data_IF_549094361023
#
_entry.id   IF_549094361023
#
_cell.length_a   1.000
_cell.length_b   1.000
_cell.length_c   1.000
_cell.angle_alpha   90.00
_cell.angle_beta   90.00
_cell.angle_gamma   90.00
#
_symmetry.space_group_name_H-M   'P 1'
#
loop_
_entity.id
_entity.type
_entity.pdbx_description
1 polymer ?
#
# COMPACT_ATOMS: atom_id res chain seq x y z
N UNK A 1 6.54 -8.06 2.21
CA UNK A 1 4.61 -7.83 2.57
C UNK A 1 4.55 -6.59 3.44
N UNK A 2 5.44 -6.13 4.04
CA UNK A 2 5.82 -4.76 5.00
C UNK A 2 5.54 -3.39 3.87
N UNK A 3 5.79 -3.42 2.73
CA UNK A 3 5.48 -2.13 1.85
C UNK A 3 4.28 -1.91 1.78
N UNK A 4 3.83 -0.51 1.23
CA UNK A 4 2.47 -0.12 0.48
C UNK A 4 2.14 -0.58 -0.41
N UNK A 5 3.03 -0.51 -1.43
CA UNK A 5 3.14 -0.96 -2.95
C UNK A 5 4.34 -1.72 -3.41
N UNK A 6 3.90 -2.67 -4.04
CA UNK A 6 4.82 -3.32 -4.66
C UNK A 6 5.00 -3.50 -6.45
N UNK A 7 5.86 -3.53 -6.70
CA UNK A 7 5.88 -4.47 -7.97
C UNK A 7 7.06 -5.58 -8.53
N UNK A 8 7.29 -6.27 -9.32
CA UNK A 8 7.60 -7.28 -9.38
C UNK A 8 7.88 -7.48 -10.83
N UNK A 9 9.22 -7.76 -11.23
CA UNK A 9 9.83 -8.64 -12.79
C UNK A 9 9.01 -9.76 -13.02
N UNK A 10 9.12 -10.31 -14.28
CA UNK A 10 8.41 -11.17 -14.65
C UNK A 10 8.71 -12.15 -14.15
N UNK A 11 10.15 -12.56 -13.72
CA UNK A 11 10.78 -13.70 -13.24
C UNK A 11 10.94 -13.89 -11.83
N UNK A 12 9.96 -13.13 -10.95
CA UNK A 12 10.18 -12.98 -9.53
C UNK A 12 9.20 -14.66 -9.12
N UNK A 13 9.48 -15.06 -8.26
CA UNK A 13 9.00 -16.22 -8.07
C UNK A 13 8.63 -16.03 -6.21
N UNK A 14 8.12 -16.49 -5.24
CA UNK A 14 7.53 -15.50 -3.99
C UNK A 14 6.89 -16.77 -3.20
N UNK A 15 7.23 -17.29 -2.43
CA UNK A 15 6.59 -18.79 -1.47
C UNK A 15 7.22 -18.32 0.49
N UNK A 16 6.22 -18.83 1.11
CA UNK A 16 6.01 -19.19 2.18
C UNK A 16 6.87 -20.36 2.54
N UNK A 17 8.50 -20.12 2.30
CA UNK A 17 9.42 -21.32 2.23
C UNK A 17 9.54 -22.48 3.84
N UNK A 18 8.86 -21.54 4.88
CA UNK A 18 9.17 -22.00 6.48
C UNK A 18 8.55 -23.43 5.94
N UNK A 19 6.80 -23.37 5.79
CA UNK A 19 5.94 -24.34 5.65
C UNK A 19 6.75 -25.87 5.46
N UNK A 20 7.95 -25.87 4.16
CA UNK A 20 8.44 -26.56 3.57
C UNK A 20 9.66 -27.33 4.52
N UNK A 21 10.23 -26.63 5.62
CA UNK A 21 11.43 -27.06 6.41
C UNK A 21 10.63 -27.48 7.79
N UNK A 22 9.35 -28.06 7.38
CA UNK A 22 9.16 -28.49 8.97
C UNK A 22 8.26 -27.23 10.12
N UNK A 23 8.70 -26.10 9.35
CA UNK A 23 8.11 -24.74 10.10
C UNK A 23 6.71 -24.44 9.94
N UNK A 24 6.23 -23.48 11.41
CA UNK A 24 4.48 -22.88 10.55
C UNK A 24 4.78 -22.06 9.58
N UNK A 25 4.00 -21.86 8.53
CA UNK A 25 4.22 -20.53 7.59
C UNK A 25 3.61 -19.50 8.19
N UNK A 26 3.26 -19.57 10.34
CA UNK A 26 3.34 -18.26 10.62
C UNK A 26 4.82 -17.37 11.07
N UNK A 27 5.13 -16.61 10.27
CA UNK A 27 6.54 -16.12 10.46
C UNK A 27 6.47 -14.94 10.37
N UNK A 28 7.33 -13.57 10.87
CA UNK A 28 7.25 -12.54 10.37
C UNK A 28 6.28 -11.50 10.14
N UNK A 29 4.97 -11.65 10.65
CA UNK A 29 3.93 -11.05 10.59
C UNK A 29 3.05 -11.86 8.83
N UNK A 30 3.20 -12.49 8.63
CA UNK A 30 2.70 -13.37 6.97
C UNK A 30 1.25 -13.36 7.30
N UNK A 31 1.13 -14.40 8.75
CA UNK A 31 -0.37 -14.96 8.88
C UNK A 31 -1.27 -13.17 9.34
N UNK A 32 -1.00 -12.16 9.44
CA UNK A 32 -1.26 -11.03 9.39
C UNK A 32 -1.13 -10.23 8.02
N UNK A 33 -0.32 -10.20 7.26
CA UNK A 33 -0.54 -9.35 6.47
C UNK A 33 -1.01 -9.96 4.64
N UNK A 34 -0.34 -11.59 4.68
CA UNK A 34 -0.43 -11.65 3.45
C UNK A 34 -2.12 -11.87 3.23
N UNK A 35 -3.12 -12.39 4.34
CA UNK A 35 -4.14 -12.42 4.62
C UNK A 35 -5.33 -11.89 4.16
N UNK A 36 -5.07 -10.11 4.66
CA UNK A 36 -5.57 -8.66 3.78
C UNK A 36 -5.10 -8.44 2.73
N UNK A 37 -3.85 -8.80 2.06
CA UNK A 37 -3.43 -8.86 1.16
C UNK A 37 -4.13 -9.09 -0.01
N UNK A 38 -4.28 -10.68 -0.10
CA UNK A 38 -4.92 -11.84 -1.18
C UNK A 38 -6.15 -12.01 -0.71
N UNK A 39 -6.85 -12.15 0.52
CA UNK A 39 -7.60 -12.76 1.00
C UNK A 39 -7.29 -14.21 1.80
N UNK A 40 -8.19 -15.02 2.78
CA UNK A 40 -7.85 -15.89 3.86
C UNK A 40 -7.81 -16.95 2.96
N UNK A 41 -8.33 -17.49 1.85
CA UNK A 41 -8.49 -18.80 1.03
C UNK A 41 -7.30 -18.81 0.53
N UNK A 42 -6.66 -17.53 -0.56
CA UNK A 42 -5.25 -17.55 -1.53
C UNK A 42 -4.15 -17.85 -0.18
N UNK A 43 -4.08 -16.99 1.27
CA UNK A 43 -3.11 -16.95 1.85
C UNK A 43 -2.89 -18.38 2.61
N UNK A 44 -4.25 -19.38 3.00
CA UNK A 44 -3.96 -20.48 3.30
C UNK A 44 -3.65 -21.70 2.52
N UNK A 45 -3.92 -21.43 1.10
CA UNK A 45 -3.21 -22.23 0.12
C UNK A 45 -1.80 -21.79 0.20
N UNK A 46 -1.08 -20.57 -0.17
CA UNK A 46 0.11 -20.12 -0.14
C UNK A 46 0.81 -21.31 1.36
N UNK A 47 0.16 -20.88 2.43
CA UNK A 47 0.93 -21.23 4.07
C UNK A 47 1.19 -22.40 4.32
N UNK A 48 0.03 -23.14 3.91
CA UNK A 48 -0.26 -24.57 3.85
C UNK A 48 0.85 -25.42 2.97
N UNK A 49 1.31 -24.95 1.88
CA UNK A 49 1.68 -25.91 0.54
C UNK A 49 2.79 -25.29 0.47
N UNK A 50 3.54 -23.93 0.74
CA UNK A 50 4.82 -23.33 0.87
C UNK A 50 4.87 -23.14 -1.23
N UNK A 51 3.85 -23.51 -2.00
CA UNK A 51 4.27 -23.45 -3.13
C UNK A 51 4.80 -22.38 -3.66
N UNK A 52 5.32 -21.66 -4.81
CA UNK A 52 5.94 -20.55 -5.60
C UNK A 52 4.81 -19.70 -5.95
N UNK A 53 4.32 -18.23 -5.72
CA UNK A 53 3.66 -17.82 -6.70
C UNK A 53 4.58 -17.29 -7.56
N UNK A 54 4.11 -17.02 -9.12
CA UNK A 54 5.03 -16.21 -9.77
C UNK A 54 4.14 -15.63 -10.56
N UNK A 55 5.31 -14.08 -10.89
CA UNK A 55 4.95 -12.62 -10.97
C UNK A 55 3.44 -12.58 -11.55
N UNK A 56 3.28 -13.19 -12.73
CA UNK A 56 1.94 -12.99 -13.35
C UNK A 56 0.77 -13.56 -12.24
N UNK A 57 0.96 -14.54 -11.67
CA UNK A 57 -0.33 -15.35 -10.39
C UNK A 57 -0.22 -13.90 -9.05
N UNK A 58 0.94 -13.31 -8.59
CA UNK A 58 1.08 -12.61 -7.73
C UNK A 58 0.29 -11.15 -8.42
N UNK A 59 0.28 -10.79 -9.32
CA UNK A 59 -0.55 -9.75 -10.13
C UNK A 59 -2.00 -9.92 -9.76
N UNK A 60 -2.32 -11.02 -10.37
CA UNK A 60 -3.72 -11.44 -9.86
C UNK A 60 -4.42 -11.59 -9.25
N UNK A 61 -3.50 -11.83 -7.55
CA UNK A 61 -4.25 -12.06 -6.55
C UNK A 61 -3.80 -10.84 -5.61
N UNK A 62 -3.64 -9.35 -6.71
CA UNK A 62 -3.03 -8.50 -5.88
C UNK A 62 -2.04 -8.32 -4.63
N UNK A 63 -1.07 -9.66 -4.90
CA UNK A 63 0.13 -9.47 -4.28
C UNK A 63 1.39 -8.50 -4.70
N UNK A 64 1.22 -8.15 -5.87
CA UNK A 64 1.75 -7.24 -6.07
C UNK A 64 0.94 -5.90 -7.07
N UNK A 65 1.26 -4.62 -7.42
CA UNK A 65 -0.01 -4.01 -7.55
C UNK A 65 0.57 -4.35 -9.45
N UNK A 66 1.51 -3.98 -9.31
CA UNK A 66 2.11 -4.22 -11.01
C UNK A 66 2.93 -5.24 -11.02
N UNK A 67 3.40 -5.77 -12.98
CA UNK A 67 4.83 -6.33 -13.08
C UNK A 67 5.05 -5.92 -14.41
N UNK A 68 6.54 -5.14 -14.15
CA UNK A 68 7.19 -4.56 -15.16
C UNK A 68 8.66 -5.42 -15.48
N UNK A 69 9.22 -4.62 -16.46
CA UNK A 69 10.64 -5.52 -17.17
C UNK A 69 11.65 -5.01 -15.83
N UNK A 70 12.48 -5.98 -15.92
CA UNK A 70 13.64 -6.17 -14.61
C UNK A 70 14.07 -4.61 -14.30
N UNK A 71 14.35 -4.15 -15.89
CA UNK A 71 15.56 -2.24 -16.03
C UNK A 71 14.50 -1.80 -15.81
N UNK A 72 13.11 -1.62 -15.54
CA UNK A 72 11.89 -0.43 -15.50
C UNK A 72 11.59 -0.94 -13.85
N UNK A 73 11.86 -1.93 -12.97
CA UNK A 73 11.10 -1.52 -11.57
C UNK A 73 11.84 -0.37 -10.69
N UNK A 74 12.88 0.31 -10.84
CA UNK A 74 13.50 1.14 -10.42
C UNK A 74 12.64 2.73 -11.01
N UNK A 75 12.43 2.74 -11.73
CA UNK A 75 12.06 3.74 -12.70
C UNK A 75 10.03 3.70 -12.48
N UNK A 76 9.88 2.43 -12.36
CA UNK A 76 8.39 2.43 -11.95
C UNK A 76 8.03 3.44 -10.63
N UNK A 77 9.10 2.69 -9.74
CA UNK A 77 8.92 2.95 -8.39
C UNK A 77 9.16 4.00 -8.05
N UNK A 78 9.95 4.91 -8.85
CA UNK A 78 10.47 6.35 -8.39
C UNK A 78 9.43 7.21 -9.15
N UNK A 79 8.72 7.19 -10.66
CA UNK A 79 7.47 7.21 -11.06
C UNK A 79 6.30 7.38 -10.15
N UNK A 80 6.13 6.73 -9.51
CA UNK A 80 5.40 6.72 -8.70
C UNK A 80 5.11 7.56 -7.57
N UNK A 81 6.44 7.51 -6.58
CA UNK A 81 6.78 7.97 -5.72
C UNK A 81 6.91 9.75 -5.73
N UNK A 82 7.27 10.01 -7.74
CA UNK A 82 6.77 11.31 -7.98
C UNK A 82 5.75 11.99 -8.04
N UNK A 83 4.52 11.12 -8.25
CA UNK A 83 3.51 11.51 -8.01
C UNK A 83 3.09 11.70 -7.05
N UNK A 84 3.67 10.77 -5.76
CA UNK A 84 3.08 10.55 -4.66
C UNK A 84 3.97 11.90 -3.95
N UNK A 85 4.81 12.78 -4.21
CA UNK A 85 5.24 14.23 -3.55
C UNK A 85 4.40 15.47 -4.02
N UNK A 86 3.73 14.68 -5.09
CA UNK A 86 2.72 16.08 -6.02
C UNK A 86 1.46 16.43 -4.91
N UNK A 87 1.24 15.20 -4.27
CA UNK A 87 -0.07 15.21 -2.77
C UNK A 87 1.06 16.36 -1.11
N UNK A 88 0.06 16.37 -0.65
CA UNK A 88 0.29 17.49 0.43
C UNK A 88 0.96 16.71 1.48
N UNK A 89 1.92 16.72 1.87
CA UNK A 89 2.86 15.88 2.79
C UNK A 89 2.03 15.34 3.88
N UNK A 90 1.40 16.14 4.52
CA UNK A 90 0.45 15.87 5.99
C UNK A 90 -0.53 15.12 5.39
N UNK A 91 -1.69 15.37 3.78
CA UNK A 91 -2.11 14.22 3.68
C UNK A 91 -1.80 13.13 3.20
N UNK A 92 -0.46 12.80 3.19
CA UNK A 92 -0.15 11.50 2.89
C UNK A 92 0.06 10.49 4.29
N UNK A 93 0.61 11.60 5.37
CA UNK A 93 0.75 10.79 6.61
C UNK A 93 -0.12 10.11 7.16
N UNK A 94 -1.78 11.33 7.04
CA UNK A 94 -2.76 10.72 7.19
C UNK A 94 -3.59 9.91 7.11
N UNK A 95 -3.20 9.82 5.54
CA UNK A 95 -4.11 8.78 4.96
C UNK A 95 -2.99 7.15 5.13
N UNK A 96 -2.01 7.05 5.59
CA UNK A 96 -1.17 5.99 5.49
C UNK A 96 -1.40 5.68 6.97
N UNK A 97 -1.79 6.15 7.95
CA UNK A 97 -2.20 6.20 9.23
C UNK A 97 -3.83 5.76 9.05
N UNK A 98 -4.43 6.18 8.57
CA UNK A 98 -6.03 5.92 7.95
C UNK A 98 -6.27 4.54 7.95
N UNK A 99 -5.35 4.16 6.86
CA UNK A 99 -5.43 3.06 6.58
C UNK A 99 -5.23 1.90 7.54
N UNK A 100 -3.92 2.35 7.98
CA UNK A 100 -3.43 1.00 8.86
C UNK A 100 -4.45 0.83 10.07
N UNK A 101 -4.60 1.99 10.47
CA UNK A 101 -5.90 2.18 11.76
C UNK A 101 -6.77 1.48 11.31
N UNK A 102 -7.58 1.58 9.69
CA UNK A 102 -8.96 0.71 8.95
C UNK A 102 -8.25 -0.22 9.29
N UNK A 103 -7.20 -1.31 9.27
CA UNK A 103 -7.11 -2.04 8.87
C UNK A 103 -7.12 -2.91 10.73
N UNK A 104 -7.12 -1.96 11.58
CA UNK A 104 -6.39 -2.68 12.92
C UNK A 104 -8.07 -3.11 13.71
N UNK A 105 -8.82 -2.00 12.96
CA UNK A 105 -10.22 -1.59 13.99
C UNK A 105 -11.27 -2.24 13.29
N UNK A 106 -12.50 -2.59 13.77
CA UNK A 106 -13.53 -3.30 13.61
C UNK A 106 -15.03 -2.12 13.48
N UNK A 107 -14.92 -1.20 13.56
CA UNK A 107 -15.67 -0.14 14.24
C UNK A 107 -15.74 1.25 12.78
N UNK A 108 -16.74 0.61 12.15
CA UNK A 108 -16.51 1.93 10.88
C UNK A 108 -16.40 3.54 11.52
N UNK A 109 -17.68 3.68 12.81
CA UNK A 109 -17.67 4.69 13.34
C UNK A 109 -16.34 5.17 14.10
N UNK A 110 -15.00 4.26 14.36
CA UNK A 110 -13.68 4.93 14.54
C UNK A 110 -13.24 5.43 13.30
N UNK A 111 -13.43 4.92 12.35
CA UNK A 111 -12.48 5.14 11.16
C UNK A 111 -12.90 6.37 10.56
N UNK A 112 -14.68 6.67 10.57
CA UNK A 112 -14.87 7.65 10.19
C UNK A 112 -14.53 9.16 11.14
N UNK A 113 -14.69 8.43 12.48
CA UNK A 113 -13.98 9.93 13.12
C UNK A 113 -12.47 10.17 13.23
N UNK A 114 -11.84 9.45 12.67
CA UNK A 114 -10.02 9.50 12.67
C UNK A 114 -9.98 10.10 11.01
N UNK A 115 -10.84 9.60 10.43
CA UNK A 115 -11.42 10.44 8.90
C UNK A 115 -11.20 11.60 8.92
N UNK A 116 -12.67 12.00 9.84
CA UNK A 116 -13.01 13.90 10.04
C UNK A 116 -12.11 14.35 10.68
N UNK A 117 -11.52 13.95 11.24
CA UNK A 117 -10.46 14.46 11.87
C UNK A 117 -8.95 15.34 11.15
N UNK A 118 -8.43 14.17 10.18
CA UNK A 118 -7.80 14.06 9.22
C UNK A 118 -7.74 15.27 8.22
N UNK A 119 -9.24 15.07 7.28
CA UNK A 119 -10.04 15.93 6.88
C UNK A 119 -9.77 17.42 7.03
N UNK A 120 -10.06 17.44 8.59
CA UNK A 120 -10.01 18.97 9.48
C UNK A 120 -8.81 19.62 9.13
N UNK A 121 -7.80 18.58 9.66
CA UNK A 121 -6.34 19.07 9.82
C UNK A 121 -5.95 19.71 8.43
N UNK A 122 -6.12 18.72 6.94
CA UNK A 122 -5.57 18.86 5.96
C UNK A 122 -6.31 20.34 5.62
N UNK A 123 -7.92 20.65 5.53
CA UNK A 123 -8.69 21.36 5.19
C UNK A 123 -8.30 22.77 5.38
N UNK A 124 -8.01 22.92 7.09
CA UNK A 124 -7.43 24.00 7.43
C UNK A 124 -6.01 24.69 6.87
N UNK A 125 -5.44 23.52 6.35
CA UNK A 125 -3.33 23.91 6.07
C UNK A 125 -3.81 23.25 4.62
N UNK A 126 -3.92 23.05 4.04
CA UNK A 126 -3.85 22.84 2.76
C UNK A 126 -5.02 22.75 1.42
N UNK A 127 -6.16 23.10 1.72
CA UNK A 127 -7.69 22.73 0.71
C UNK A 127 -7.09 24.21 0.00
N UNK A 128 -6.96 25.62 0.71
CA UNK A 128 -7.05 26.58 -0.03
C UNK A 128 -5.84 26.60 -1.81
N UNK A 129 -4.88 26.04 -1.00
CA UNK A 129 -3.72 26.12 -1.98
C UNK A 129 -4.47 24.65 -2.98
N UNK A 130 -4.90 23.76 -2.91
CA UNK A 130 -4.72 22.69 -3.95
C UNK A 130 -6.70 23.02 -4.22
N UNK A 131 -7.45 24.00 -4.22
CA UNK A 131 -8.55 24.45 -4.87
C UNK A 131 -8.00 25.53 -5.60
N UNK A 132 -7.13 25.82 -5.70
CA UNK A 132 -6.31 27.21 -6.02
C UNK A 132 -5.72 26.42 -7.66
N UNK A 133 -4.48 25.71 -7.31
CA UNK A 133 -3.92 24.83 -8.00
C UNK A 133 -4.96 23.84 -9.34
N UNK A 134 -6.28 23.49 -8.83
CA UNK A 134 -6.91 23.05 -9.44
C UNK A 134 -7.31 23.43 -10.49
N UNK A 135 -8.17 24.78 -10.07
CA UNK A 135 -8.69 25.58 -10.85
C UNK A 135 -7.94 26.66 -11.63
N UNK A 136 -7.12 26.57 -11.58
CA UNK A 136 -5.51 27.09 -12.37
C UNK A 136 -5.17 26.02 -13.04
N UNK A 137 -5.26 24.99 -13.00
CA UNK A 137 -4.59 23.38 -13.80
C UNK A 137 -2.85 23.71 -13.30
N UNK A 138 -2.35 23.97 -12.50
CA UNK A 138 -1.19 24.08 -12.14
C UNK A 138 -1.22 23.20 -11.58
N UNK A 139 0.44 22.48 -10.85
CA UNK A 139 0.56 21.90 -9.75
C UNK A 139 0.54 22.71 -8.35
N UNK A 140 0.13 22.03 -7.51
CA UNK A 140 -0.20 22.40 -5.96
C UNK A 140 1.69 22.85 -5.60
N UNK A 141 1.58 23.93 -4.82
CA UNK A 141 2.38 24.12 -3.50
C UNK A 141 2.43 24.15 -2.42
N UNK A 142 2.89 23.21 -2.05
CA UNK A 142 2.34 22.92 -0.34
C UNK A 142 3.34 23.03 0.62
N UNK A 143 4.55 23.67 -0.22
CA UNK A 143 6.15 23.47 1.21
C UNK A 143 5.55 24.72 2.82
N UNK A 144 4.50 25.70 1.95
CA UNK A 144 4.22 26.36 3.16
C UNK A 144 3.08 26.14 4.51
N UNK A 145 2.75 24.45 4.50
CA UNK A 145 1.81 24.65 4.99
C UNK A 145 2.78 23.66 6.43
N UNK A 146 2.59 24.12 6.97
CA UNK A 146 3.83 23.59 8.30
C UNK A 146 2.58 24.13 9.46
#
# INVERSE_FOLDING_TARGET
>A
LGCDVRFAAPNTRMNVAMAKVGLTGCDMGISYFLPRAVGTGVAAELMYTGRFVKAERALRIGLVNDVVPEEDLTKTAQDLAQEMLAMSPAGLRLTKDGLAMAQETGSLATVMALEDRGQTMCFAAFMKEGVAAFREKRAPNYEGGQ
#
